data_IF_462076680063
#
_entry.id   IF_462076680063
#
_cell.length_a   1.000
_cell.length_b   1.000
_cell.length_c   1.000
_cell.angle_alpha   90.00
_cell.angle_beta   90.00
_cell.angle_gamma   90.00
#
_symmetry.space_group_name_H-M   'P 1'
#
loop_
_entity.id
_entity.type
_entity.pdbx_description
1 polymer ?
#
# COMPACT_ATOMS: atom_id res chain seq x y z
N UNK A 1 0.62 7.04 -9.13
CA UNK A 1 -0.05 7.64 -9.97
C UNK A 1 -0.68 6.06 -10.81
N UNK A 2 -0.02 5.42 -11.26
CA UNK A 2 -0.63 4.52 -12.55
C UNK A 2 -1.77 3.67 -11.51
N UNK A 3 -1.57 2.79 -10.30
CA UNK A 3 -2.51 2.93 -9.26
C UNK A 3 -3.91 3.13 -9.55
N UNK A 4 -3.62 4.57 -9.36
CA UNK A 4 -4.51 5.33 -9.40
C UNK A 4 -5.36 5.10 -10.54
N UNK A 5 -5.08 5.02 -11.26
CA UNK A 5 -5.34 5.29 -13.09
C UNK A 5 -5.92 3.86 -13.00
N UNK A 6 -5.31 2.64 -12.62
CA UNK A 6 -5.67 1.38 -13.28
C UNK A 6 -7.36 1.53 -12.26
N UNK A 7 -7.29 1.61 -11.04
CA UNK A 7 -8.85 1.89 -9.88
C UNK A 7 -9.53 2.56 -10.85
N UNK A 8 -9.09 3.96 -11.41
CA UNK A 8 -10.07 4.78 -11.70
C UNK A 8 -10.96 3.90 -12.93
N UNK A 9 -10.05 3.16 -13.56
CA UNK A 9 -10.50 2.59 -14.92
C UNK A 9 -11.74 1.49 -14.32
N UNK A 10 -11.50 0.77 -13.62
CA UNK A 10 -12.03 -0.56 -12.39
C UNK A 10 -13.77 -0.03 -12.21
N UNK A 11 -13.14 1.57 -11.33
CA UNK A 11 -14.45 2.31 -11.12
C UNK A 11 -15.38 2.30 -12.16
N UNK A 12 -15.06 3.08 -13.15
CA UNK A 12 -15.88 3.65 -14.31
C UNK A 12 -16.62 2.54 -15.00
N UNK A 13 -16.12 1.27 -14.85
CA UNK A 13 -16.95 0.05 -15.57
C UNK A 13 -17.08 -1.20 -14.19
N UNK A 14 -17.44 -0.88 -12.95
CA UNK A 14 -17.76 -1.19 -11.89
C UNK A 14 -19.00 -0.85 -11.81
N UNK A 15 -20.51 -1.40 -11.63
CA UNK A 15 -21.58 -1.18 -10.86
C UNK A 15 -21.72 -1.81 -9.25
N UNK A 16 -22.31 -0.63 -8.23
CA UNK A 16 -22.71 0.28 -8.76
C UNK A 16 -21.69 1.65 -8.64
N UNK A 17 -21.86 2.33 -8.90
CA UNK A 17 -20.75 3.55 -9.19
C UNK A 17 -20.48 4.65 -7.68
N UNK A 18 -21.45 4.46 -7.00
CA UNK A 18 -21.37 5.17 -5.75
C UNK A 18 -21.08 4.47 -4.56
N UNK A 19 -20.11 3.21 -5.20
CA UNK A 19 -19.75 1.88 -3.70
C UNK A 19 -18.66 2.58 -3.47
N UNK A 20 -17.43 3.77 -4.22
CA UNK A 20 -16.30 3.83 -4.23
C UNK A 20 -16.08 5.42 -3.63
N UNK A 21 -16.29 5.71 -2.56
CA UNK A 21 -14.90 7.23 -2.32
C UNK A 21 -13.93 7.19 -3.22
N UNK A 22 -14.59 8.06 -4.59
CA UNK A 22 -13.42 7.98 -5.10
C UNK A 22 -12.05 9.01 -4.89
N UNK A 23 -12.66 10.29 -3.93
CA UNK A 23 -11.48 10.92 -3.16
C UNK A 23 -10.23 10.10 -2.24
N UNK A 24 -11.13 9.03 -1.34
CA UNK A 24 -10.66 8.21 -0.26
C UNK A 24 -9.66 7.49 -1.71
N UNK A 25 -10.15 7.29 -2.49
CA UNK A 25 -9.62 6.29 -3.45
C UNK A 25 -8.83 6.81 -3.73
N UNK A 26 -8.71 8.22 -4.75
CA UNK A 26 -7.76 9.25 -5.42
C UNK A 26 -6.32 8.61 -3.98
N UNK A 27 -6.33 9.42 -2.79
CA UNK A 27 -5.74 10.05 -1.97
C UNK A 27 -5.12 8.72 -1.50
N UNK A 28 -5.79 7.15 -1.41
CA UNK A 28 -4.85 6.25 -0.74
C UNK A 28 -4.43 5.91 -1.67
N UNK A 29 -4.40 5.63 -2.93
CA UNK A 29 -3.77 5.59 -4.01
C UNK A 29 -2.22 5.85 -4.39
N UNK A 30 -2.69 7.24 -4.44
CA UNK A 30 -1.13 8.46 -4.86
C UNK A 30 0.11 8.20 -3.26
N UNK A 31 -0.63 8.25 -1.71
CA UNK A 31 -0.05 8.13 -0.95
C UNK A 31 0.61 7.06 -0.42
N UNK A 32 -0.24 5.70 -1.12
CA UNK A 32 0.36 4.20 -0.55
C UNK A 32 1.75 4.51 -0.03
N UNK A 33 2.45 4.95 -1.40
CA UNK A 33 4.17 5.07 -1.26
C UNK A 33 4.64 6.14 -0.67
N UNK A 34 4.05 7.05 -0.04
CA UNK A 34 4.77 8.26 0.70
C UNK A 34 5.90 7.60 1.26
N UNK A 35 7.06 8.16 1.63
CA UNK A 35 8.21 7.48 2.42
C UNK A 35 8.87 7.02 1.76
N UNK A 36 9.09 6.30 0.38
CA UNK A 36 10.25 4.98 -0.50
C UNK A 36 11.44 6.08 0.15
N UNK A 37 11.54 6.98 0.62
CA UNK A 37 12.63 7.70 1.48
C UNK A 37 13.16 7.04 2.71
N UNK A 38 13.82 5.77 2.85
CA UNK A 38 14.55 4.86 3.72
C UNK A 38 14.97 5.68 4.74
N UNK A 39 15.33 7.09 4.62
CA UNK A 39 15.85 8.34 5.74
C UNK A 39 15.15 9.20 6.05
N UNK A 40 13.79 9.24 5.27
CA UNK A 40 12.83 10.54 5.66
C UNK A 40 11.95 10.43 6.93
N UNK A 41 11.61 11.94 7.20
CA UNK A 41 10.92 12.05 7.87
C UNK A 41 9.58 11.37 8.73
N UNK A 42 8.84 10.61 7.35
CA UNK A 42 8.37 10.24 7.66
C UNK A 42 8.21 8.48 8.11
N UNK A 43 9.79 8.42 8.00
CA UNK A 43 9.94 6.54 8.34
C UNK A 43 10.12 6.48 9.71
N UNK A 44 9.39 6.02 10.71
CA UNK A 44 9.79 5.61 11.83
C UNK A 44 10.91 4.04 12.08
N UNK A 45 11.46 4.13 12.92
CA UNK A 45 12.43 2.82 13.02
C UNK A 45 11.33 1.85 14.15
N UNK A 46 10.72 1.71 14.45
CA UNK A 46 9.66 0.97 15.04
C UNK A 46 8.37 0.32 14.26
N UNK A 47 7.85 1.04 13.37
CA UNK A 47 6.43 0.53 12.88
C UNK A 47 6.71 0.04 11.36
N UNK A 48 6.03 -0.74 10.87
CA UNK A 48 5.86 -1.57 9.67
C UNK A 48 5.76 0.16 8.69
N UNK A 49 6.40 -0.40 7.47
CA UNK A 49 6.36 0.84 6.18
C UNK A 49 4.63 1.38 5.88
N UNK A 50 4.07 0.23 6.40
CA UNK A 50 2.69 0.38 5.56
C UNK A 50 1.50 1.56 6.56
N UNK A 51 2.38 1.14 7.66
CA UNK A 51 1.93 2.15 9.12
C UNK A 51 2.07 3.56 9.12
N UNK A 52 3.92 4.04 9.16
CA UNK A 52 4.09 4.93 8.55
C UNK A 52 3.48 5.63 7.97
N UNK A 53 3.11 5.08 6.14
CA UNK A 53 2.38 6.34 5.52
C UNK A 53 0.84 6.11 5.59
N UNK A 54 0.20 4.81 6.33
CA UNK A 54 -1.11 5.51 6.94
C UNK A 54 -1.58 6.86 7.75
N UNK A 55 0.10 6.63 8.74
CA UNK A 55 0.04 7.86 9.49
C UNK A 55 0.36 9.11 9.01
N UNK A 56 1.10 9.13 7.78
CA UNK A 56 1.69 10.14 7.20
C UNK A 56 0.52 10.77 5.90
N UNK A 57 -0.38 9.76 5.47
CA UNK A 57 -1.61 10.15 4.79
C UNK A 57 -2.52 10.96 5.74
N UNK A 58 -2.66 10.21 6.73
CA UNK A 58 -3.70 10.44 7.46
C UNK A 58 -3.79 12.10 7.79
N UNK A 59 -2.42 12.41 8.09
CA UNK A 59 -1.60 13.90 9.13
C UNK A 59 -1.97 14.89 7.82
N UNK A 60 -1.48 14.53 6.38
CA UNK A 60 -1.56 14.99 5.20
C UNK A 60 -2.91 15.32 5.25
N UNK A 61 -4.27 14.10 5.57
CA UNK A 61 -5.39 15.14 5.59
C UNK A 61 -5.61 16.34 6.52
N UNK A 62 -5.70 15.98 7.58
CA UNK A 62 -5.90 16.45 8.58
C UNK A 62 -5.06 17.86 8.78
N UNK A 63 -4.30 17.90 7.63
CA UNK A 63 -3.50 19.48 7.61
C UNK A 63 -4.34 20.03 7.09
N UNK A 64 -4.78 19.47 5.80
CA UNK A 64 -5.28 20.38 5.07
C UNK A 64 -6.94 20.90 5.04
N UNK A 65 -7.94 20.03 5.92
CA UNK A 65 -8.78 20.26 6.57
C UNK A 65 -8.59 21.33 7.71
N UNK A 66 -7.59 21.02 8.36
CA UNK A 66 -6.76 22.56 9.39
C UNK A 66 -6.61 23.74 8.81
N UNK A 67 -6.45 23.81 7.60
CA UNK A 67 -5.95 24.63 6.77
C UNK A 67 -6.91 25.46 6.22
N UNK A 68 -7.86 24.71 5.76
CA UNK A 68 -8.97 25.12 5.34
C UNK A 68 -8.91 25.16 3.55
N UNK A 69 -8.10 23.97 2.90
CA UNK A 69 -8.35 23.41 1.81
C UNK A 69 -8.83 22.50 1.28
N UNK A 70 -9.16 21.77 2.59
CA UNK A 70 -9.72 20.56 2.69
C UNK A 70 -11.18 20.54 3.14
N UNK A 71 -12.42 19.96 2.87
CA UNK A 71 -13.44 20.02 3.47
C UNK A 71 -14.65 18.67 2.93
N UNK A 72 -15.29 18.29 3.64
CA UNK A 72 -16.43 17.34 3.50
C UNK A 72 -15.34 15.98 4.35
N UNK A 73 -14.58 16.36 4.81
CA UNK A 73 -13.52 14.98 5.84
C UNK A 73 -13.80 14.54 7.23
N UNK A 74 -15.06 13.87 6.94
CA UNK A 74 -15.20 13.46 8.80
C UNK A 74 -14.37 12.40 9.10
N UNK A 75 -14.30 12.17 10.22
CA UNK A 75 -13.40 10.46 10.89
C UNK A 75 -13.05 9.37 10.06
N UNK A 76 -14.45 9.12 9.54
CA UNK A 76 -14.37 7.76 8.79
C UNK A 76 -13.86 7.73 7.31
N UNK A 77 -13.78 8.82 6.71
CA UNK A 77 -12.84 9.16 5.61
C UNK A 77 -11.60 9.19 5.81
N UNK A 78 -11.24 9.87 6.49
CA UNK A 78 -10.06 9.61 7.46
C UNK A 78 -9.54 8.41 8.19
N UNK A 79 -10.02 7.55 8.11
CA UNK A 79 -9.62 5.96 8.82
C UNK A 79 -9.70 5.45 7.75
N UNK A 80 -10.55 5.60 6.66
CA UNK A 80 -10.71 4.55 5.23
C UNK A 80 -9.47 5.14 4.90
N UNK A 81 -8.53 6.03 4.62
CA UNK A 81 -7.45 6.48 3.90
C UNK A 81 -6.71 5.85 4.71
N UNK A 82 -6.54 6.15 6.21
CA UNK A 82 -5.25 5.11 7.02
C UNK A 82 -5.47 3.63 6.86
N UNK A 83 -6.32 2.86 6.40
CA UNK A 83 -6.60 1.29 6.50
C UNK A 83 -6.79 1.05 5.06
N UNK A 84 -6.70 2.17 4.48
CA UNK A 84 -6.51 1.45 2.89
C UNK A 84 -4.68 1.37 2.79
N UNK A 85 -4.62 2.62 3.06
CA UNK A 85 -2.79 2.36 3.16
C UNK A 85 -2.24 1.51 4.02
N UNK A 86 -2.44 1.51 5.32
CA UNK A 86 -1.97 -0.06 6.17
C UNK A 86 -2.14 -0.94 5.73
N UNK A 87 -3.20 -1.49 4.94
CA UNK A 87 -3.76 -3.02 4.88
C UNK A 87 -3.21 -3.15 2.79
N UNK A 88 -2.77 -2.41 2.13
CA UNK A 88 -2.62 -2.51 0.46
C UNK A 88 -1.69 -3.81 0.21
N UNK A 89 -0.82 -3.75 1.31
CA UNK A 89 0.31 -5.25 1.47
C UNK A 89 -0.21 -6.58 1.54
N UNK A 90 -1.31 -6.12 1.96
CA UNK A 90 -2.13 -7.35 2.74
C UNK A 90 -3.45 -7.81 2.38
N UNK A 91 -3.38 -8.59 1.37
CA UNK A 91 -4.66 -9.05 0.40
C UNK A 91 -5.59 -9.74 1.12
N UNK A 92 -5.12 -10.87 1.72
CA UNK A 92 -5.91 -11.21 2.77
C UNK A 92 -6.37 -10.73 3.89
N UNK A 93 -6.47 -9.37 3.95
CA UNK A 93 -7.05 -8.76 4.96
C UNK A 93 -8.10 -8.01 4.03
N UNK A 94 -7.60 -7.16 3.14
CA UNK A 94 -7.82 -5.93 2.69
C UNK A 94 -8.93 -6.64 1.68
N UNK A 95 -8.91 -7.48 1.45
CA UNK A 95 -10.55 -8.09 0.27
C UNK A 95 -11.77 -8.38 0.96
N UNK A 96 -11.68 -8.53 2.61
CA UNK A 96 -12.95 -8.61 3.02
C UNK A 96 -13.03 -7.27 3.98
N UNK A 97 -12.57 -6.42 3.88
CA UNK A 97 -13.03 -5.17 4.26
C UNK A 97 -13.68 -3.91 3.52
N UNK A 98 -13.61 -2.29 3.42
CA UNK A 98 -14.36 -2.17 2.48
C UNK A 98 -13.98 -2.15 0.98
N UNK A 99 -14.83 -1.70 0.11
CA UNK A 99 -14.77 -1.98 -1.61
C UNK A 99 -13.33 -1.08 -1.53
N UNK A 100 -13.12 0.42 -1.28
CA UNK A 100 -12.15 1.10 -1.63
C UNK A 100 -11.09 0.29 -1.56
N UNK A 101 -10.94 -0.22 0.08
CA UNK A 101 -9.45 -0.89 0.60
C UNK A 101 -8.99 -2.44 -0.06
N UNK A 102 -9.89 -3.31 -0.23
CA UNK A 102 -9.72 -4.18 -1.70
C UNK A 102 -9.43 -3.48 -2.69
N UNK A 103 -10.04 -2.50 -3.50
CA UNK A 103 -9.85 -1.78 -4.78
C UNK A 103 -8.27 -1.11 -4.75
N UNK A 104 -7.72 -0.80 -3.69
CA UNK A 104 -6.75 -0.10 -3.55
C UNK A 104 -5.30 -1.36 -3.97
N UNK A 105 -5.34 -2.35 -3.28
CA UNK A 105 -4.83 -3.76 -3.27
C UNK A 105 -4.72 -3.90 -4.48
N UNK A 106 -5.99 -4.22 -5.28
CA UNK A 106 -6.22 -5.36 -6.57
C UNK A 106 -5.15 -4.46 -7.71
N UNK A 107 -5.45 -2.88 -7.49
CA UNK A 107 -4.58 -1.88 -8.79
C UNK A 107 -3.42 -1.58 -8.55
N UNK A 108 -3.38 -1.92 -7.41
CA UNK A 108 -1.11 -2.32 -6.75
C UNK A 108 -0.70 -3.36 -7.46
N UNK A 109 -1.60 -4.56 -7.05
CA UNK A 109 -1.50 -5.71 -7.61
C UNK A 109 -1.10 -6.07 -9.67
N UNK A 110 -2.28 -4.86 -10.18
CA UNK A 110 -2.22 -4.59 -11.62
C UNK A 110 -1.46 -4.06 -11.91
N UNK A 111 -0.67 -3.09 -11.34
CA UNK A 111 0.47 -2.62 -11.56
C UNK A 111 1.58 -3.39 -11.99
N UNK A 112 2.02 -4.42 -10.76
CA UNK A 112 2.90 -5.11 -10.65
C UNK A 112 2.80 -6.04 -12.04
N UNK A 113 1.77 -7.29 -11.67
CA UNK A 113 1.26 -8.20 -12.64
C UNK A 113 0.55 -8.42 -13.39
N UNK A 114 0.37 -6.93 -13.97
CA UNK A 114 -0.83 -6.76 -15.14
C UNK A 114 -1.90 -6.78 -14.93
N UNK A 115 -2.89 -6.69 -15.89
CA UNK A 115 -4.53 -6.48 -15.62
C UNK A 115 -5.06 -7.97 -15.43
N UNK A 116 -3.79 -9.16 -15.51
CA UNK A 116 -5.26 -10.29 -14.86
C UNK A 116 -4.57 -10.49 -13.40
N UNK A 117 -4.27 -9.38 -13.05
CA UNK A 117 -4.85 -9.34 -10.87
C UNK A 117 -6.27 -8.81 -10.59
N UNK A 118 -6.34 -7.78 -11.55
CA UNK A 118 -7.95 -7.34 -11.22
C UNK A 118 -9.19 -8.35 -11.27
N UNK A 119 -9.50 -8.52 -9.88
CA UNK A 119 -10.41 -9.61 -9.69
C UNK A 119 -12.03 -9.44 -10.24
N UNK A 120 -11.79 -7.96 -10.54
CA UNK A 120 -13.55 -7.85 -11.55
C UNK A 120 -13.10 -7.91 -13.04
N UNK A 121 -11.83 -8.42 -13.83
CA UNK A 121 -11.98 -8.76 -15.45
C UNK A 121 -11.87 -7.64 -15.76
N UNK A 122 -11.89 -6.26 -15.23
CA UNK A 122 -12.69 -5.32 -16.35
C UNK A 122 -11.57 -4.31 -16.76
N UNK A 123 -10.45 -4.28 -16.05
CA UNK A 123 -8.95 -3.96 -16.85
C UNK A 123 -8.29 -4.63 -17.76
N UNK A 124 -8.09 -3.98 -19.28
CA UNK A 124 -7.96 -4.34 -20.12
C UNK A 124 -6.37 -4.36 -20.53
N UNK A 125 -5.72 -5.05 -21.45
CA UNK A 125 -4.36 -4.77 -21.80
C UNK A 125 -4.15 -3.44 -22.15
N UNK A 126 -5.12 -3.24 -23.43
CA UNK A 126 -4.93 -2.46 -24.01
C UNK A 126 -5.05 -0.20 -23.44
N UNK A 127 -6.07 -0.53 -22.16
CA UNK A 127 -6.01 0.32 -21.19
C UNK A 127 -4.59 -0.10 -20.16
N UNK A 128 -4.08 -0.50 -19.89
CA UNK A 128 -3.19 -1.23 -19.14
C UNK A 128 -1.85 -0.59 -20.08
N UNK A 129 -1.32 -0.60 -21.22
CA UNK A 129 -0.85 -0.29 -22.14
C UNK A 129 -0.63 1.72 -22.28
N UNK A 130 -2.05 1.68 -22.44
CA UNK A 130 -1.91 3.55 -22.40
C UNK A 130 -1.47 4.16 -21.27
N UNK A 131 -1.62 3.50 -19.81
CA UNK A 131 -1.58 4.08 -18.77
C UNK A 131 -0.14 4.04 -18.84
N UNK A 132 0.68 2.94 -18.39
CA UNK A 132 2.22 2.37 -19.08
C UNK A 132 2.70 3.55 -19.74
N UNK A 133 2.03 3.63 -21.34
CA UNK A 133 3.24 5.04 -21.96
C UNK A 133 2.87 6.19 -21.71
N UNK A 134 1.81 6.58 -20.89
CA UNK A 134 1.33 7.83 -19.87
C UNK A 134 2.63 8.09 -19.03
N UNK A 135 2.50 6.89 -18.09
CA UNK A 135 3.69 7.31 -16.93
C UNK A 135 4.19 6.00 -16.86
N UNK A 136 5.12 6.14 -17.48
CA UNK A 136 6.29 4.99 -17.88
C UNK A 136 6.73 4.11 -16.40
N UNK A 137 6.96 2.90 -16.53
CA UNK A 137 7.50 2.26 -15.36
C UNK A 137 8.98 2.12 -14.82
N UNK A 138 9.66 3.08 -16.06
CA UNK A 138 10.57 3.01 -15.41
C UNK A 138 12.14 2.10 -14.82
N UNK A 139 12.94 2.01 -13.96
CA UNK A 139 13.38 0.87 -13.34
C UNK A 139 12.19 0.48 -11.54
N UNK A 140 11.45 0.20 -12.09
CA UNK A 140 10.20 0.12 -10.75
C UNK A 140 10.87 -1.26 -9.95
N UNK A 141 11.13 -2.34 -10.70
CA UNK A 141 11.67 -3.48 -9.88
C UNK A 141 12.89 -3.28 -9.36
N UNK A 142 13.79 -2.52 -9.94
CA UNK A 142 14.89 -2.28 -8.97
C UNK A 142 14.94 -1.03 -7.80
N UNK A 143 14.06 -0.49 -8.07
CA UNK A 143 13.72 0.67 -7.11
C UNK A 143 13.30 0.17 -5.54
N UNK A 144 11.88 -0.69 -6.47
CA UNK A 144 11.49 -1.53 -4.90
C UNK A 144 12.32 -2.46 -4.29
N UNK A 145 13.23 -3.21 -5.07
CA UNK A 145 13.71 -3.84 -4.26
C UNK A 145 15.09 -3.44 -3.80
N UNK A 146 15.36 -2.37 -4.34
CA UNK A 146 16.40 -1.07 -3.29
C UNK A 146 15.50 -0.86 -2.02
N UNK A 147 14.44 -0.72 -2.30
CA UNK A 147 13.66 -0.15 -0.85
C UNK A 147 13.18 -0.63 0.19
N UNK A 148 13.07 -2.02 -0.09
CA UNK A 148 12.44 -3.26 0.74
C UNK A 148 13.90 -3.97 1.25
N UNK A 149 15.08 -3.59 0.67
CA UNK A 149 16.13 -4.18 1.09
C UNK A 149 16.90 -3.46 2.38
N UNK A 150 16.42 -2.12 1.86
CA UNK A 150 17.01 -0.73 2.87
C UNK A 150 15.97 -1.06 4.38
N UNK A 151 14.61 -1.48 4.16
CA UNK A 151 14.13 -1.36 5.37
C UNK A 151 14.48 -2.83 5.99
N UNK A 152 14.56 -4.02 5.51
CA UNK A 152 15.27 -4.81 6.31
C UNK A 152 16.77 -4.22 6.72
N UNK A 153 17.72 -3.62 6.44
CA UNK A 153 18.70 -3.31 6.76
C UNK A 153 18.80 -2.18 7.88
N UNK A 154 17.35 -1.82 7.73
CA UNK A 154 17.44 -0.79 9.42
C UNK A 154 16.20 -0.94 10.14
N UNK A 155 15.54 -1.50 9.39
CA UNK A 155 14.06 -2.53 10.44
C UNK A 155 14.11 -3.40 10.61
N UNK A 156 14.38 -4.50 10.64
CA UNK A 156 13.54 -6.19 10.65
C UNK A 156 13.08 -6.33 11.09
N UNK A 157 13.01 -6.26 12.46
CA UNK A 157 11.69 -6.39 13.09
C UNK A 157 9.89 -6.16 12.65
N UNK A 158 10.39 -4.89 11.98
CA UNK A 158 8.92 -4.33 11.10
C UNK A 158 8.80 -4.86 9.70
N UNK A 159 9.78 -6.14 8.78
CA UNK A 159 9.08 -6.59 7.82
C UNK A 159 9.05 -7.78 7.84
N UNK A 160 8.42 -8.13 9.43
CA UNK A 160 8.09 -10.08 9.71
C UNK A 160 6.95 -9.94 9.38
N UNK A 161 6.41 -10.85 8.66
CA UNK A 161 4.60 -11.28 8.71
C UNK A 161 3.99 -10.26 7.83
N UNK A 162 4.15 -9.44 6.59
CA UNK A 162 3.80 -8.42 5.65
C UNK A 162 4.74 -8.62 4.23
N UNK A 163 3.87 -7.77 3.15
CA UNK A 163 4.55 -7.92 2.26
C UNK A 163 5.88 -7.97 1.80
N UNK A 164 6.45 -7.47 2.44
CA UNK A 164 8.17 -7.30 2.23
C UNK A 164 8.30 -8.14 2.57
N UNK A 165 8.19 -9.31 3.49
CA UNK A 165 8.60 -10.27 3.83
C UNK A 165 8.54 -11.56 2.70
N UNK A 166 7.39 -11.37 2.23
CA UNK A 166 7.22 -12.27 1.07
C UNK A 166 8.37 -12.25 -0.47
N UNK A 167 8.63 -10.76 -0.06
CA UNK A 167 9.19 -9.67 -1.90
C UNK A 167 10.49 -10.31 -1.11
N UNK A 168 10.96 -10.48 -0.08
CA UNK A 168 12.85 -10.68 0.15
C UNK A 168 13.04 -12.12 -0.08
N UNK A 169 12.22 -12.91 0.64
CA UNK A 169 12.57 -14.83 0.55
C UNK A 169 12.87 -14.43 -1.15
N UNK A 170 12.31 -13.67 -2.24
CA UNK A 170 12.82 -13.95 -3.42
C UNK A 170 13.70 -13.02 -3.86
N UNK A 171 14.07 -11.89 -3.53
CA UNK A 171 15.23 -10.96 -3.79
C UNK A 171 16.60 -11.37 -2.82
N UNK A 172 16.43 -12.18 -1.57
CA UNK A 172 17.46 -12.02 -0.79
C UNK A 172 17.51 -13.58 -0.06
N UNK A 173 17.37 -14.51 -1.30
CA UNK A 173 16.96 -16.06 -0.49
C UNK A 173 18.07 -16.94 0.27
N UNK A 174 19.29 -16.34 -0.19
CA UNK A 174 20.79 -16.85 0.16
C UNK A 174 20.96 -16.00 1.46
N UNK A 175 20.19 -14.85 2.24
CA UNK A 175 21.07 -14.16 3.42
C UNK A 175 20.07 -13.94 4.12
N UNK A 176 18.71 -13.79 4.02
CA UNK A 176 17.76 -13.69 4.97
C UNK A 176 16.76 -14.97 5.47
N UNK A 177 17.26 -15.63 6.82
CA UNK A 177 16.67 -15.85 7.59
C UNK A 177 15.74 -15.49 8.47
N UNK A 178 14.46 -15.85 8.39
CA UNK A 178 13.07 -15.67 9.00
C UNK A 178 13.53 -15.51 10.91
N UNK A 179 14.35 -14.41 11.09
CA UNK A 179 14.72 -14.31 12.79
C UNK A 179 14.30 -13.02 13.22
N UNK A 180 13.29 -12.71 13.35
CA UNK A 180 13.20 -11.72 14.84
C UNK A 180 12.41 -12.42 15.87
N UNK A 181 12.47 -11.91 17.03
CA UNK A 181 11.76 -12.80 18.11
C UNK A 181 10.45 -13.41 17.91
N UNK A 182 10.06 -14.04 17.69
CA UNK A 182 8.75 -15.06 17.30
C UNK A 182 7.72 -14.22 18.21
N UNK A 183 6.64 -14.27 17.98
CA UNK A 183 5.32 -14.26 19.23
C UNK A 183 5.45 -15.37 19.90
N UNK A 184 6.06 -16.37 19.97
CA UNK A 184 6.70 -16.97 20.49
C UNK A 184 7.54 -16.92 21.72
N UNK A 185 8.50 -16.12 21.72
CA UNK A 185 9.59 -16.10 22.54
C UNK A 185 9.03 -14.56 23.84
N UNK A 186 8.10 -14.27 22.86
CA UNK A 186 7.13 -12.84 23.45
C UNK A 186 6.19 -13.54 24.82
N UNK A 187 5.60 -14.62 24.12
CA UNK A 187 4.83 -15.40 24.90
C UNK A 187 5.59 -16.38 26.09
N UNK A 188 6.74 -16.68 25.73
CA UNK A 188 7.47 -17.45 26.91
C UNK A 188 7.99 -17.11 27.60
N UNK A 189 8.02 -15.28 27.50
CA UNK A 189 8.70 -14.50 28.68
C UNK A 189 7.96 -14.09 29.24
N UNK A 190 6.35 -13.99 28.57
CA UNK A 190 5.41 -13.51 29.67
C UNK A 190 4.82 -14.39 30.23
N UNK A 191 4.91 -15.94 30.38
CA UNK A 191 4.70 -16.91 31.29
C UNK A 191 5.72 -17.33 32.22
N UNK A 192 7.22 -16.78 32.49
CA UNK A 192 8.14 -16.24 33.34
C UNK A 192 6.79 -15.85 34.00
#
# INVERSE_FOLDING_TARGET
MRCWLFGSLIIQKTTPPDTIDQEVHSLSAILHDLGWDNTGEFISNDKRFEVDRAIAARNFVEEEVWNGRAHGWDEHRKQLVWDTIALHSTPSIAMYKQPVVGLVGAEIASDFQGPNSDPTGTLTWDEYHAVVKGFPRLDLAGGVRKIICGFIDTKPNTTIGNGCNHMVVKFRADTYTVMGRSAFEMIEAALK
#
